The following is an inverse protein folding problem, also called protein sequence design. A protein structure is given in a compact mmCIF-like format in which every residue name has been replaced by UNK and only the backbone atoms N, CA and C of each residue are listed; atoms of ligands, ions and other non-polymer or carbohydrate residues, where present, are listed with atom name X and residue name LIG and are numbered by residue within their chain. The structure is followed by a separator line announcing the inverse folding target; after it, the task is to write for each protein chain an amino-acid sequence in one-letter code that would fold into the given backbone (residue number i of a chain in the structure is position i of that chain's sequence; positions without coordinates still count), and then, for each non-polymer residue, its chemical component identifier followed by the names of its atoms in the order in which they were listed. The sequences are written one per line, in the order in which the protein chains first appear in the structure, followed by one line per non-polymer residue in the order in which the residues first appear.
data_IF_017594965006
#
_entry.id   IF_017594965006
#
_cell.length_a   1.000
_cell.length_b   1.000
_cell.length_c   1.000
_cell.angle_alpha   90.00
_cell.angle_beta   90.00
_cell.angle_gamma   90.00
#
_symmetry.space_group_name_H-M   'P 1'
#
loop_
_entity.id
_entity.type
_entity.pdbx_description
1 polymer ?
#
# COMPACT_ATOMS: atom_id res chain seq x y z
N UNK A 1 -12.42 15.07 11.09
CA UNK A 1 -11.04 14.74 10.70
C UNK A 1 -11.22 13.66 9.46
N UNK A 2 -10.80 14.14 8.29
CA UNK A 2 -10.79 13.63 6.97
C UNK A 2 -9.12 12.93 6.94
N UNK A 3 -9.17 11.47 6.69
CA UNK A 3 -7.30 11.29 7.03
C UNK A 3 -7.31 10.50 5.84
N UNK A 4 -6.17 10.33 5.37
CA UNK A 4 -5.47 9.45 4.49
C UNK A 4 -4.44 8.25 4.61
N UNK A 5 -4.88 6.96 4.87
CA UNK A 5 -3.81 5.93 4.61
C UNK A 5 -2.87 5.64 3.31
N UNK A 6 -2.05 5.55 3.24
CA UNK A 6 -1.49 4.60 2.52
C UNK A 6 -1.90 3.27 2.67
N UNK A 7 -1.45 2.07 1.93
CA UNK A 7 -2.11 1.07 1.89
C UNK A 7 -0.85 0.11 2.40
N UNK A 8 0.11 -0.15 1.49
CA UNK A 8 1.17 -0.83 1.39
C UNK A 8 2.60 -0.71 2.36
N UNK A 9 3.01 -1.11 3.00
CA UNK A 9 4.00 -0.62 4.38
C UNK A 9 3.17 0.25 5.22
N UNK A 10 2.00 0.81 5.55
CA UNK A 10 1.24 1.08 6.41
C UNK A 10 -0.03 0.24 6.95
N UNK A 11 -0.74 -0.25 6.28
CA UNK A 11 -1.30 -1.42 7.19
C UNK A 11 -1.46 -2.54 6.65
N UNK A 12 -0.74 -2.38 5.08
CA UNK A 12 -0.61 -4.13 4.40
C UNK A 12 0.87 -4.34 4.10
N UNK A 13 1.30 -5.54 4.70
CA UNK A 13 2.85 -5.90 4.61
C UNK A 13 3.07 -6.59 2.99
N UNK A 14 3.08 -5.71 2.13
CA UNK A 14 4.09 -5.92 0.83
C UNK A 14 5.35 -6.13 1.07
N UNK A 15 6.01 -6.05 1.89
CA UNK A 15 7.49 -6.08 1.93
C UNK A 15 7.84 -7.56 1.87
N UNK A 16 7.10 -8.36 3.18
CA UNK A 16 7.33 -9.47 3.55
C UNK A 16 6.80 -10.74 2.13
N UNK A 17 5.38 -10.17 1.44
CA UNK A 17 5.30 -11.05 0.46
C UNK A 17 6.72 -10.93 -1.07
N UNK A 18 6.90 -9.16 -0.89
CA UNK A 18 7.80 -9.17 -1.94
C UNK A 18 9.00 -10.48 -1.80
N UNK A 19 9.50 -10.95 -0.57
CA UNK A 19 10.53 -11.41 -0.42
C UNK A 19 10.25 -12.76 -0.46
N UNK A 20 8.73 -13.56 -0.05
CA UNK A 20 8.87 -15.22 -0.40
C UNK A 20 8.29 -15.08 -2.05
N UNK A 21 8.28 -14.20 -3.20
CA UNK A 21 8.17 -14.37 -4.25
C UNK A 21 9.40 -14.40 -4.88
N UNK A 22 10.44 -13.24 -4.51
CA UNK A 22 11.74 -13.23 -4.93
C UNK A 22 12.31 -14.57 -4.55
N UNK A 23 12.26 -15.29 -3.59
CA UNK A 23 12.50 -16.35 -3.44
C UNK A 23 12.39 -17.55 -4.01
N UNK A 24 10.86 -17.70 -4.24
CA UNK A 24 10.11 -18.82 -5.03
C UNK A 24 10.63 -18.51 -6.41
N UNK A 25 11.04 -17.30 -7.18
CA UNK A 25 11.47 -16.93 -8.66
C UNK A 25 12.99 -16.99 -8.80
N UNK A 26 13.99 -17.32 -8.02
CA UNK A 26 15.31 -16.67 -8.01
C UNK A 26 15.61 -18.11 -7.32
N UNK A 27 15.33 -18.49 -6.59
CA UNK A 27 15.81 -20.03 -5.72
C UNK A 27 16.92 -19.78 -5.01
N UNK A 28 17.00 -18.32 -4.42
CA UNK A 28 18.22 -17.69 -3.33
C UNK A 28 17.61 -16.38 -1.83
N UNK A 29 18.07 -16.81 -0.91
CA UNK A 29 17.21 -16.08 0.25
C UNK A 29 17.44 -14.83 -0.13
N UNK A 30 16.78 -13.69 0.13
CA UNK A 30 17.09 -12.27 -0.29
C UNK A 30 16.42 -11.73 1.19
N UNK A 31 17.40 -10.47 1.59
CA UNK A 31 16.90 -9.54 2.63
C UNK A 31 16.04 -8.49 2.21
N UNK A 32 15.22 -7.47 2.94
CA UNK A 32 14.42 -6.67 3.02
C UNK A 32 15.96 -5.36 3.37
N UNK A 33 16.52 -4.41 2.23
CA UNK A 33 17.42 -3.26 2.41
C UNK A 33 17.04 -2.45 3.90
N UNK A 34 17.60 -2.42 4.49
CA UNK A 34 17.34 -1.45 5.83
C UNK A 34 17.63 0.20 5.62
N UNK A 35 18.35 0.52 4.06
CA UNK A 35 18.43 2.33 4.25
C UNK A 35 18.42 2.14 2.54
N UNK A 36 17.99 1.29 1.56
CA UNK A 36 17.73 1.63 0.40
C UNK A 36 16.26 1.43 -0.56
N UNK A 37 16.52 2.49 -1.06
CA UNK A 37 15.64 2.64 -2.09
C UNK A 37 14.37 2.41 -1.79
N UNK A 38 13.20 3.30 -1.10
CA UNK A 38 12.14 2.90 -1.03
C UNK A 38 10.68 2.30 -1.92
N UNK A 39 11.02 2.24 -3.31
CA UNK A 39 10.45 1.98 -4.17
C UNK A 39 11.50 -0.08 -4.67
N UNK A 40 12.22 0.36 -4.27
CA UNK A 40 12.89 -1.08 -4.32
C UNK A 40 13.74 -1.85 -3.33
N UNK A 41 12.34 -2.20 -2.20
CA UNK A 41 12.96 -2.84 -0.81
C UNK A 41 13.85 -4.45 -0.77
N UNK A 42 14.29 -4.66 -2.02
CA UNK A 42 14.73 -6.10 -2.16
C UNK A 42 16.27 -5.97 -1.92
N UNK A 43 17.45 -6.05 -1.56
CA UNK A 43 18.43 -6.42 -1.58
C UNK A 43 19.41 -7.33 -2.36
N UNK A 44 19.93 -7.17 -3.30
CA UNK A 44 21.11 -8.53 -4.49
C UNK A 44 20.44 -8.44 -5.69
N UNK A 45 18.95 -7.70 -5.70
CA UNK A 45 18.24 -7.53 -6.80
C UNK A 45 18.98 -6.15 -8.39
N UNK A 46 19.09 -6.84 -9.12
CA UNK A 46 19.67 -5.98 -10.26
C UNK A 46 17.84 -5.52 -11.03
N UNK A 47 18.19 -4.56 -11.36
CA UNK A 47 16.50 -3.68 -12.35
C UNK A 47 16.10 -4.60 -13.52
N UNK A 48 16.70 -5.75 -13.77
CA UNK A 48 16.26 -7.00 -14.51
C UNK A 48 15.14 -7.97 -14.09
N UNK A 49 16.09 -8.33 -12.80
CA UNK A 49 15.20 -9.05 -12.07
C UNK A 49 13.75 -8.16 -11.04
N UNK A 50 14.64 -7.28 -10.62
CA UNK A 50 12.77 -6.43 -10.28
C UNK A 50 11.93 -6.51 -11.63
N UNK A 51 11.92 -6.26 -12.52
CA UNK A 51 11.31 -6.18 -13.69
C UNK A 51 10.48 -7.80 -13.60
N UNK A 52 11.56 -8.96 -13.70
CA UNK A 52 10.79 -9.98 -13.81
C UNK A 52 10.26 -10.23 -12.32
N UNK A 53 10.34 -10.29 -11.42
CA UNK A 53 9.31 -10.81 -10.05
C UNK A 53 8.28 -9.78 -10.57
N UNK A 54 8.29 -7.99 -10.56
CA UNK A 54 7.12 -7.36 -11.10
C UNK A 54 6.07 -8.31 -11.98
N UNK A 55 6.89 -8.41 -13.19
CA UNK A 55 6.03 -9.22 -14.43
C UNK A 55 5.56 -10.40 -13.88
N UNK A 56 6.10 -11.15 -13.03
CA UNK A 56 5.05 -12.85 -12.12
C UNK A 56 4.34 -12.45 -11.29
N UNK A 57 4.51 -11.25 -10.44
CA UNK A 57 3.53 -10.59 -9.42
C UNK A 57 2.44 -10.36 -10.22
N UNK A 58 2.71 -9.34 -11.39
CA UNK A 58 1.40 -9.19 -12.76
C UNK A 58 0.32 -10.35 -12.74
N UNK A 59 0.91 -11.32 -12.85
CA UNK A 59 0.17 -13.17 -13.17
C UNK A 59 -0.53 -13.47 -12.03
N UNK A 60 -0.58 -13.28 -10.80
CA UNK A 60 -1.18 -13.75 -9.53
C UNK A 60 -2.33 -13.25 -9.36
N UNK A 61 -3.14 -14.26 -9.97
CA UNK A 61 -4.80 -13.66 -9.63
C UNK A 61 -4.95 -13.10 -8.39
N UNK A 62 -6.00 -12.13 -8.14
CA UNK A 62 -5.91 -11.07 -7.30
C UNK A 62 -4.87 -11.32 -5.98
N UNK A 63 -3.64 -11.17 -6.34
CA UNK A 63 -2.69 -10.79 -5.57
C UNK A 63 -2.69 -10.01 -4.38
N UNK A 64 -3.42 -8.91 -4.74
CA UNK A 64 -3.27 -7.70 -3.23
C UNK A 64 -3.90 -8.32 -2.34
N UNK A 65 -5.34 -9.18 -2.52
CA UNK A 65 -5.74 -9.99 -1.17
C UNK A 65 -5.13 -10.40 -0.72
N UNK A 66 -3.92 -11.19 -0.96
CA UNK A 66 -3.39 -12.27 -0.71
C UNK A 66 -1.98 -11.81 0.54
N UNK A 67 -1.57 -10.23 0.85
CA UNK A 67 -1.23 -9.59 1.91
C UNK A 67 -1.35 -9.97 3.63
N UNK A 68 -0.39 -9.83 4.34
CA UNK A 68 -0.29 -9.76 5.36
C UNK A 68 -0.94 -8.24 6.41
N UNK A 69 -1.30 -7.73 7.19
CA UNK A 69 -1.15 -6.82 7.96
C UNK A 69 0.26 -6.67 8.09
N UNK A 70 0.67 -5.35 8.39
CA UNK A 70 1.84 -4.94 8.80
C UNK A 70 1.67 -5.42 10.28
N UNK A 71 0.43 -4.25 11.15
CA UNK A 71 0.70 -5.06 12.26
C UNK A 71 -0.94 -5.39 12.55
N UNK A 72 -0.64 -6.85 13.23
CA UNK A 72 -2.16 -8.02 13.49
C UNK A 72 -3.26 -6.88 14.10
N UNK A 73 -4.57 -6.61 13.41
CA UNK A 73 -5.64 -5.98 13.73
C UNK A 73 -5.46 -5.00 13.34
N UNK A 74 -4.42 -3.93 12.63
CA UNK A 74 -4.23 -2.83 12.77
C UNK A 74 -5.44 -1.96 11.86
N UNK A 75 -6.11 -2.67 10.19
CA UNK A 75 -7.19 -2.18 10.17
C UNK A 75 -8.51 -2.06 10.78
N UNK A 76 -8.59 -2.91 11.47
CA UNK A 76 -9.74 -2.97 12.36
C UNK A 76 -9.32 -1.86 13.72
N UNK A 77 -8.29 -1.65 14.19
CA UNK A 77 -8.20 -0.42 15.09
C UNK A 77 -8.67 0.81 14.44
N UNK A 78 -8.20 1.28 12.87
CA UNK A 78 -8.83 2.15 12.18
C UNK A 78 -10.02 2.26 12.09
N UNK A 79 -10.66 1.12 12.26
CA UNK A 79 -12.07 1.54 11.56
C UNK A 79 -12.69 1.74 12.73
N UNK A 80 -12.33 1.59 14.17
CA UNK A 80 -13.00 1.40 15.58
C UNK A 80 -12.86 2.94 15.75
N UNK A 81 -11.84 3.32 16.17
CA UNK A 81 -11.25 4.22 15.85
C UNK A 81 -11.87 6.15 15.49
N UNK A 82 -11.92 5.79 13.77
CA UNK A 82 -12.53 6.22 13.19
C UNK A 82 -14.26 6.19 13.05
N UNK A 83 -14.93 5.39 13.76
CA UNK A 83 -16.29 5.06 13.90
C UNK A 83 -16.57 6.02 15.23
N UNK A 84 -15.60 5.66 16.39
CA UNK A 84 -16.02 6.86 17.49
C UNK A 84 -15.45 7.47 17.30
N UNK A 85 -14.48 8.37 16.76
CA UNK A 85 -14.56 10.15 16.45
C UNK A 85 -14.68 10.59 15.11
N UNK A 86 -15.70 9.83 14.88
CA UNK A 86 -16.32 10.03 13.30
C UNK A 86 -15.57 10.32 12.61
N UNK A 87 -14.70 9.80 12.03
CA UNK A 87 -13.77 10.56 11.17
C UNK A 87 -14.12 9.83 9.66
N UNK A 88 -14.03 10.33 8.38
CA UNK A 88 -13.93 10.33 7.17
C UNK A 88 -12.81 9.47 6.46
N UNK A 89 -12.56 7.94 6.36
CA UNK A 89 -11.06 7.74 6.27
C UNK A 89 -10.99 7.18 4.63
N UNK A 90 -9.77 7.39 4.39
CA UNK A 90 -9.86 7.06 2.84
C UNK A 90 -8.44 6.51 2.88
N UNK A 91 -8.13 5.25 1.86
CA UNK A 91 -7.02 4.99 1.58
C UNK A 91 -6.40 4.97 0.20
N UNK A 92 -5.24 5.51 -0.10
CA UNK A 92 -4.58 6.11 -0.43
C UNK A 92 -3.52 4.52 -1.49
N UNK A 93 -3.37 4.29 -2.33
CA UNK A 93 -2.48 3.60 -3.06
C UNK A 93 -2.09 3.69 -4.23
N UNK A 94 -0.51 2.74 -4.70
CA UNK A 94 0.08 3.18 -5.95
C UNK A 94 0.04 1.58 -6.82
N UNK A 95 -0.93 0.76 -6.29
CA UNK A 95 -1.23 -0.81 -6.72
C UNK A 95 -1.32 -0.88 -7.81
N UNK A 96 -0.25 -1.67 -8.90
CA UNK A 96 -0.67 -1.51 -10.46
C UNK A 96 -1.69 -2.81 -10.36
N UNK A 97 -2.05 -2.76 -11.56
CA UNK A 97 -2.53 -3.63 -11.64
C UNK A 97 -2.28 -5.26 -11.84
N UNK A 98 -2.64 -6.48 -11.40
CA UNK A 98 -2.93 -7.43 -11.50
C UNK A 98 -3.72 -8.72 -12.15
N UNK A 99 -3.46 -10.00 -11.96
CA UNK A 99 -4.67 -10.83 -13.36
C UNK A 99 -5.68 -10.67 -11.69
N UNK A 100 -7.21 -10.64 -11.96
CA UNK A 100 -8.20 -10.94 -11.51
C UNK A 100 -8.77 -9.83 -11.53
N UNK A 101 -9.08 -9.31 -10.01
CA UNK A 101 -9.90 -7.83 -10.25
C UNK A 101 -8.75 -6.82 -10.28
N UNK A 102 -9.79 -5.47 -10.55
CA UNK A 102 -8.93 -3.96 -10.48
C UNK A 102 -8.41 -4.30 -9.19
N UNK A 103 -7.27 -3.37 -8.74
CA UNK A 103 -6.59 -3.16 -7.83
C UNK A 103 -7.56 -2.34 -6.65
N UNK A 104 -7.89 -1.74 -6.53
CA UNK A 104 -8.80 -1.01 -6.28
C UNK A 104 -9.87 -1.83 -5.59
N UNK A 105 -10.91 -2.52 -6.13
CA UNK A 105 -11.93 -3.63 -5.83
C UNK A 105 -10.82 -4.67 -4.93
N UNK A 106 -9.51 -5.34 -5.25
CA UNK A 106 -8.74 -6.03 -4.47
C UNK A 106 -8.94 -6.05 -2.95
N UNK A 107 -8.14 -4.14 -3.20
CA UNK A 107 -8.05 -3.77 -1.89
C UNK A 107 -9.49 -3.47 -1.00
N UNK A 108 -10.17 -3.32 -1.72
CA UNK A 108 -11.50 -2.51 -0.85
C UNK A 108 -11.56 -4.11 -0.21
N UNK A 109 -11.61 -5.30 -0.94
CA UNK A 109 -12.35 -6.95 -0.71
C UNK A 109 -11.12 -7.06 0.53
N UNK A 110 -9.80 -6.97 0.46
CA UNK A 110 -8.67 -7.35 1.87
C UNK A 110 -9.11 -6.41 3.14
N UNK A 111 -9.59 -4.97 2.96
CA UNK A 111 -9.47 -4.04 3.92
C UNK A 111 -11.11 -4.74 4.51
N UNK A 112 -12.29 -5.25 3.89
CA UNK A 112 -13.46 -5.07 4.51
C UNK A 112 -13.03 -6.55 5.20
N UNK A 113 -12.81 -7.57 4.66
CA UNK A 113 -12.03 -8.83 5.27
C UNK A 113 -11.36 -9.17 6.77
N UNK A 114 -10.55 -7.58 6.99
CA UNK A 114 -10.28 -7.26 7.92
C UNK A 114 -10.37 -6.59 9.11
N UNK A 115 -12.04 -5.79 8.43
CA UNK A 115 -12.75 -5.55 9.27
C UNK A 115 -12.99 -3.83 9.59
N UNK A 116 -12.28 -3.35 7.95
CA UNK A 116 -13.03 -2.05 7.48
C UNK A 116 -14.38 -2.14 7.04
N UNK A 117 -15.49 -2.31 7.50
CA UNK A 117 -16.93 -2.42 6.19
C UNK A 117 -16.83 -1.73 5.07
N UNK A 118 -16.56 -0.18 5.53
CA UNK A 118 -16.82 0.09 3.95
C UNK A 118 -15.83 0.67 3.70
N UNK A 119 -14.59 0.08 2.99
CA UNK A 119 -13.53 1.26 2.61
C UNK A 119 -13.50 1.77 1.40
N UNK A 120 -13.06 3.35 1.66
CA UNK A 120 -13.15 4.44 0.14
C UNK A 120 -11.40 3.94 -0.31
N UNK A 121 -11.76 3.93 -1.43
CA UNK A 121 -10.06 3.14 -1.61
C UNK A 121 -9.60 4.21 -2.94
N UNK A 122 -8.30 4.81 -3.03
CA UNK A 122 -8.16 5.44 -4.47
C UNK A 122 -6.80 5.06 -4.83
N UNK A 123 -7.19 4.76 -6.08
CA UNK A 123 -5.63 4.28 -6.52
C UNK A 123 -4.96 5.28 -7.36
N UNK A 124 -4.11 5.84 -6.83
CA UNK A 124 -3.27 7.00 -7.00
C UNK A 124 -2.64 6.72 -8.33
N UNK A 125 -2.44 7.94 -9.04
CA UNK A 125 -1.63 7.71 -10.48
C UNK A 125 -0.66 8.99 -10.42
N UNK A 126 -0.96 10.04 -9.68
CA UNK A 126 0.21 11.12 -9.88
C UNK A 126 0.35 11.56 -8.34
N UNK A 127 0.09 13.03 -7.99
CA UNK A 127 0.24 13.14 -7.23
C UNK A 127 -0.18 12.82 -5.96
N UNK A 128 0.26 12.43 -4.75
CA UNK A 128 -0.94 12.69 -3.27
C UNK A 128 -1.52 13.61 -3.12
N UNK A 129 -0.13 14.54 -2.98
CA UNK A 129 -0.60 16.19 -2.45
C UNK A 129 -1.87 16.53 -3.31
N UNK A 130 -2.09 16.58 -4.43
CA UNK A 130 -2.66 17.44 -5.08
C UNK A 130 -4.11 16.40 -4.79
N UNK A 131 -4.08 15.28 -4.59
CA UNK A 131 -5.27 14.32 -4.45
C UNK A 131 -5.56 14.72 -2.94
N UNK A 132 -4.74 14.97 -1.71
CA UNK A 132 -4.94 15.26 -0.67
C UNK A 132 -5.46 16.92 -0.44
N UNK A 133 -5.14 17.97 -1.18
CA UNK A 133 -5.64 19.24 -1.24
C UNK A 133 -7.12 18.74 -2.19
N UNK A 134 -7.39 17.99 -3.24
CA UNK A 134 -8.57 18.33 -3.66
C UNK A 134 -9.69 17.45 -2.85
N UNK A 135 -9.51 17.16 -1.81
CA UNK A 135 -10.28 16.40 -1.30
C UNK A 135 -10.51 16.47 0.65
N UNK A 136 -9.66 17.38 0.48
CA UNK A 136 -9.77 18.13 1.58
C UNK A 136 -9.13 17.32 3.52
N UNK A 137 -8.00 16.80 2.86
CA UNK A 137 -7.49 15.53 3.92
C UNK A 137 -7.00 16.29 5.08
N UNK A 138 -6.74 15.98 6.50
CA UNK A 138 -6.78 17.11 7.32
C UNK A 138 -5.32 15.98 7.71
N UNK A 139 -5.01 15.03 7.22
CA UNK A 139 -3.97 13.97 7.41
C UNK A 139 -3.55 13.15 6.65
N UNK A 140 -2.26 12.67 6.57
CA UNK A 140 -1.90 11.46 5.39
C UNK A 140 -0.85 11.05 6.37
N UNK A 141 -1.07 9.56 6.03
CA UNK A 141 -0.07 8.71 6.78
C UNK A 141 0.68 7.80 6.19
N UNK A 142 2.03 7.89 5.51
CA UNK A 142 2.35 7.39 4.42
C UNK A 142 3.64 6.47 4.94
N UNK A 143 4.58 5.54 4.40
CA UNK A 143 5.62 5.27 5.04
C UNK A 143 6.86 5.44 4.20
N UNK A 144 7.04 6.24 2.78
CA UNK A 144 7.51 6.70 1.93
C UNK A 144 7.59 7.99 2.28
N UNK A 145 8.72 8.17 2.27
CA UNK A 145 9.42 10.03 2.52
C UNK A 145 8.90 10.67 1.26
N UNK A 146 9.47 10.00 0.22
CA UNK A 146 8.95 11.13 -1.29
C UNK A 146 7.35 11.62 -1.35
N UNK A 147 6.67 10.37 -0.73
CA UNK A 147 4.98 10.85 -1.08
C UNK A 147 4.46 11.70 0.20
N UNK A 148 5.41 11.71 1.37
CA UNK A 148 5.17 12.40 2.69
C UNK A 148 5.64 13.99 2.08
N UNK A 149 6.62 14.22 1.28
CA UNK A 149 7.26 15.36 0.82
C UNK A 149 6.33 16.06 -0.42
N UNK A 150 5.89 15.20 -1.05
CA UNK A 150 4.31 15.77 -1.99
C UNK A 150 3.32 16.19 -1.61
N UNK A 151 2.83 15.70 0.00
CA UNK A 151 1.63 16.32 0.43
C UNK A 151 1.94 17.18 1.17
N UNK A 152 3.20 17.55 1.91
CA UNK A 152 3.61 19.46 2.56
C UNK A 152 4.09 19.54 1.60
N UNK A 153 4.57 19.73 -0.11
CA UNK A 153 4.52 20.66 -0.97
C UNK A 153 3.29 21.38 -1.36
N UNK A 154 2.08 19.97 -1.79
CA UNK A 154 0.87 20.25 -2.68
C UNK A 154 -0.23 20.20 -1.62
N UNK A 155 -0.66 20.34 -0.65
CA UNK A 155 -2.05 20.16 0.32
C UNK A 155 -1.51 20.62 1.38
N UNK A 156 -2.60 21.26 1.89
CA UNK A 156 -2.49 21.89 3.64
C UNK A 156 -2.65 20.66 4.94
N UNK A 157 -2.67 19.40 4.09
CA UNK A 157 -2.68 18.02 5.48
C UNK A 157 -1.23 17.93 5.67
#
# INVERSE_FOLDING_TARGET
MRVAFDVDGVVADLRSVLVREAEVLFGRALSIAPDVDEDHPLEGLNHRERQRLWRRIATIENFWETLGETEEGAVARIAAVASTRRWEVLFLTKRPATAGAAAQTQTQRWLSARGFPLPAVYVVRRSRGAIAEALGLDAVVDDQLPNCLDVVADSHA
#
